data_IF_310510492216
#
_entry.id   IF_310510492216
#
_cell.length_a   1.000
_cell.length_b   1.000
_cell.length_c   1.000
_cell.angle_alpha   90.00
_cell.angle_beta   90.00
_cell.angle_gamma   90.00
#
_symmetry.space_group_name_H-M   'P 1'
#
loop_
_entity.id
_entity.type
_entity.pdbx_description
1 polymer ?
#
# COMPACT_ATOMS: atom_id res chain seq x y z
N UNK A 1 8.67 -31.01 -64.99
CA UNK A 1 8.80 -31.92 -63.31
C UNK A 1 8.07 -31.23 -62.68
N UNK A 2 6.62 -30.89 -62.72
CA UNK A 2 5.91 -30.14 -61.61
C UNK A 2 4.64 -30.56 -61.33
N UNK A 3 5.00 -31.83 -60.40
CA UNK A 3 4.37 -32.42 -59.35
C UNK A 3 4.65 -33.08 -58.07
N UNK A 4 4.57 -32.09 -57.63
CA UNK A 4 5.27 -32.80 -55.83
C UNK A 4 4.64 -31.84 -54.95
N UNK A 5 4.23 -31.05 -55.04
CA UNK A 5 3.55 -29.56 -54.09
C UNK A 5 2.36 -29.59 -53.53
N UNK A 6 1.77 -30.77 -53.54
CA UNK A 6 0.06 -31.28 -52.88
C UNK A 6 0.47 -32.33 -52.04
N UNK A 7 1.18 -32.78 -51.14
CA UNK A 7 0.64 -33.90 -50.38
C UNK A 7 -0.56 -33.13 -49.61
N UNK A 8 -1.72 -33.68 -49.57
CA UNK A 8 -2.87 -33.23 -48.65
C UNK A 8 -2.55 -32.87 -47.24
N UNK A 9 -3.17 -31.40 -47.00
CA UNK A 9 -2.55 -30.94 -45.93
C UNK A 9 -4.35 -31.32 -44.93
N UNK A 10 -5.04 -32.25 -45.67
CA UNK A 10 -6.36 -33.20 -44.44
C UNK A 10 -5.30 -34.52 -43.85
N UNK A 11 -3.92 -35.14 -45.64
CA UNK A 11 -3.39 -36.34 -44.66
C UNK A 11 -2.72 -35.88 -43.45
N UNK A 12 -2.04 -34.91 -43.59
CA UNK A 12 -0.59 -34.41 -43.01
C UNK A 12 -1.59 -34.58 -41.52
N UNK A 13 -2.35 -33.51 -41.75
CA UNK A 13 -3.57 -33.36 -40.40
C UNK A 13 -3.76 -34.93 -39.76
N UNK A 14 -4.40 -35.56 -40.24
CA UNK A 14 -4.71 -36.76 -39.92
C UNK A 14 -3.65 -37.48 -39.21
N UNK A 15 -2.45 -37.81 -39.98
CA UNK A 15 -1.19 -38.24 -39.31
C UNK A 15 -0.90 -37.24 -37.98
N UNK A 16 -0.54 -36.11 -38.50
CA UNK A 16 -0.18 -34.96 -37.24
C UNK A 16 -1.02 -35.95 -36.06
N UNK A 17 -2.45 -35.51 -35.87
CA UNK A 17 -3.21 -36.42 -35.07
C UNK A 17 -3.46 -37.79 -34.69
N UNK A 18 -3.20 -38.67 -35.31
CA UNK A 18 -3.08 -39.89 -34.89
C UNK A 18 -1.48 -40.59 -34.40
N UNK A 19 -0.23 -40.41 -35.35
CA UNK A 19 0.84 -41.21 -34.70
C UNK A 19 2.25 -39.82 -35.35
N UNK A 20 1.76 -38.86 -35.46
CA UNK A 20 2.97 -38.37 -35.76
C UNK A 20 4.15 -37.64 -34.55
N UNK A 21 5.31 -37.57 -35.02
CA UNK A 21 6.29 -37.17 -34.27
C UNK A 21 6.36 -35.93 -33.53
N UNK A 22 6.86 -35.46 -32.13
CA UNK A 22 6.45 -34.44 -31.83
C UNK A 22 7.05 -32.74 -32.48
N UNK A 23 8.09 -33.09 -33.23
CA UNK A 23 7.87 -32.17 -34.44
C UNK A 23 7.17 -31.67 -35.32
N UNK A 24 6.49 -32.98 -35.87
CA UNK A 24 5.89 -33.28 -36.97
C UNK A 24 4.79 -32.39 -36.80
N UNK A 25 4.07 -32.87 -35.55
CA UNK A 25 2.61 -31.62 -34.51
C UNK A 25 2.89 -30.41 -34.79
N UNK A 26 4.49 -30.30 -33.84
CA UNK A 26 4.31 -28.46 -33.96
C UNK A 26 4.41 -27.80 -35.71
N UNK A 27 5.10 -28.94 -36.60
CA UNK A 27 4.98 -28.15 -37.65
C UNK A 27 3.84 -28.01 -38.37
N UNK A 28 3.08 -28.97 -37.78
CA UNK A 28 1.39 -28.65 -38.20
C UNK A 28 0.74 -28.17 -37.89
N UNK A 29 0.97 -27.80 -36.09
CA UNK A 29 0.16 -26.33 -35.57
C UNK A 29 0.79 -25.21 -36.19
N UNK A 30 2.18 -25.16 -36.58
CA UNK A 30 2.49 -23.73 -37.33
C UNK A 30 1.64 -23.44 -38.27
N UNK A 31 1.84 -24.35 -39.35
CA UNK A 31 1.00 -24.52 -40.71
C UNK A 31 -0.91 -23.60 -40.49
N UNK A 32 -0.71 -24.95 -39.78
CA UNK A 32 -2.93 -24.15 -39.45
C UNK A 32 -2.78 -23.04 -38.80
N UNK A 33 -1.93 -22.64 -38.19
CA UNK A 33 -1.77 -21.23 -37.85
C UNK A 33 -1.77 -19.93 -38.91
N UNK A 34 -0.51 -20.56 -39.11
CA UNK A 34 -0.50 -19.62 -40.37
C UNK A 34 -1.27 -19.21 -41.42
N UNK A 35 -2.37 -20.40 -42.29
CA UNK A 35 -3.53 -20.38 -42.58
C UNK A 35 -4.20 -19.67 -42.09
N UNK A 36 -4.70 -19.85 -40.90
CA UNK A 36 -6.01 -18.96 -39.83
C UNK A 36 -5.20 -17.46 -39.68
N UNK A 37 -3.95 -17.43 -39.87
CA UNK A 37 -3.67 -16.00 -40.01
C UNK A 37 -3.91 -15.15 -41.04
N UNK A 38 -3.60 -15.99 -42.44
CA UNK A 38 -3.86 -15.15 -43.46
C UNK A 38 -5.11 -15.00 -43.87
N UNK A 39 -5.98 -16.50 -43.38
CA UNK A 39 -7.45 -15.73 -44.54
C UNK A 39 -8.38 -15.53 -42.85
N UNK A 40 -7.92 -15.31 -41.67
CA UNK A 40 -8.92 -14.67 -40.62
C UNK A 40 -9.81 -13.51 -40.81
N UNK A 41 -9.57 -12.75 -41.43
CA UNK A 41 -10.08 -11.13 -41.59
C UNK A 41 -11.51 -11.91 -42.53
N UNK A 42 -11.45 -13.02 -42.86
CA UNK A 42 -12.74 -13.48 -44.55
C UNK A 42 -13.31 -14.42 -43.79
N UNK A 43 -12.81 -15.08 -42.55
CA UNK A 43 -13.08 -16.59 -42.08
C UNK A 43 -14.80 -16.15 -41.49
N UNK A 44 -15.45 -17.01 -41.40
CA UNK A 44 -16.83 -16.55 -40.33
C UNK A 44 -17.16 -17.78 -39.48
N UNK A 45 -17.95 -17.76 -38.08
CA UNK A 45 -17.77 -18.06 -36.91
C UNK A 45 -18.30 -19.60 -36.90
N UNK A 46 -19.01 -20.55 -37.98
CA UNK A 46 -18.55 -21.69 -38.83
C UNK A 46 -17.11 -21.88 -39.19
N UNK A 47 -16.43 -21.74 -39.64
CA UNK A 47 -15.50 -21.65 -40.34
C UNK A 47 -14.28 -21.66 -39.30
N UNK A 48 -14.43 -20.95 -38.65
CA UNK A 48 -13.50 -19.96 -37.26
C UNK A 48 -13.49 -21.44 -36.86
N UNK A 49 -14.69 -21.82 -36.02
CA UNK A 49 -15.14 -23.01 -35.16
C UNK A 49 -14.02 -24.42 -35.94
N UNK A 50 -13.71 -24.57 -36.88
CA UNK A 50 -13.25 -25.66 -37.75
C UNK A 50 -11.85 -25.67 -37.27
N UNK A 51 -11.44 -24.44 -37.14
CA UNK A 51 -10.24 -24.66 -36.80
C UNK A 51 -9.59 -24.55 -34.93
N UNK A 52 -10.85 -24.01 -34.46
CA UNK A 52 -10.96 -23.88 -33.24
C UNK A 52 -10.56 -25.96 -32.77
N UNK A 53 -11.43 -26.43 -33.48
CA UNK A 53 -11.86 -28.02 -33.08
C UNK A 53 -10.44 -28.29 -33.10
N UNK A 54 -9.45 -28.19 -34.26
CA UNK A 54 -8.26 -29.23 -34.85
C UNK A 54 -6.93 -28.36 -33.87
N UNK A 55 -7.07 -27.02 -34.00
CA UNK A 55 -5.91 -26.87 -32.75
C UNK A 55 -5.90 -27.15 -31.62
N UNK A 56 -7.02 -26.97 -30.67
CA UNK A 56 -7.46 -27.67 -29.91
C UNK A 56 -6.93 -29.14 -29.54
N UNK A 57 -6.77 -29.64 -30.94
CA UNK A 57 -6.40 -31.43 -30.66
C UNK A 57 -5.05 -31.08 -30.99
N UNK A 58 -4.20 -30.03 -31.64
CA UNK A 58 -2.95 -30.18 -31.95
C UNK A 58 -2.36 -29.69 -30.31
N UNK A 59 -3.06 -28.38 -29.74
CA UNK A 59 -2.27 -27.92 -28.52
C UNK A 59 -1.91 -29.07 -27.43
N UNK A 60 -3.41 -29.82 -27.38
CA UNK A 60 -2.80 -30.84 -25.97
C UNK A 60 -2.14 -31.95 -26.21
N UNK A 61 -1.62 -32.12 -27.11
CA UNK A 61 -0.41 -33.05 -27.63
C UNK A 61 1.35 -32.46 -27.60
N UNK A 62 1.54 -30.90 -27.72
CA UNK A 62 2.86 -30.10 -28.54
C UNK A 62 3.04 -30.06 -27.19
N UNK A 63 4.44 -29.76 -27.01
CA UNK A 63 4.66 -29.31 -25.68
C UNK A 63 4.68 -27.89 -25.58
N UNK A 64 4.76 -27.37 -24.32
CA UNK A 64 4.84 -25.89 -23.81
C UNK A 64 5.14 -24.93 -24.52
N UNK A 65 6.45 -24.90 -25.65
CA UNK A 65 7.25 -24.09 -26.26
C UNK A 65 6.14 -23.75 -27.16
N UNK A 66 5.91 -24.68 -27.94
CA UNK A 66 4.92 -24.15 -28.83
C UNK A 66 3.64 -23.79 -28.59
N UNK A 67 3.05 -24.18 -27.88
CA UNK A 67 2.07 -23.79 -26.60
C UNK A 67 1.88 -21.67 -26.53
N UNK A 68 3.22 -21.80 -26.48
CA UNK A 68 3.47 -20.46 -25.97
C UNK A 68 3.38 -19.58 -27.27
N UNK A 69 4.51 -19.93 -28.35
CA UNK A 69 4.39 -19.76 -29.38
C UNK A 69 2.84 -19.34 -30.12
N UNK A 70 2.00 -20.02 -30.04
CA UNK A 70 0.99 -20.14 -30.43
C UNK A 70 0.15 -18.83 -29.77
N UNK A 71 0.19 -19.22 -28.19
CA UNK A 71 -0.20 -18.07 -27.72
C UNK A 71 -0.21 -16.56 -28.03
N UNK A 72 1.04 -16.45 -27.92
CA UNK A 72 1.54 -14.72 -28.75
C UNK A 72 1.05 -14.23 -29.51
N UNK A 73 0.74 -15.68 -30.58
CA UNK A 73 0.34 -15.37 -31.63
C UNK A 73 -0.84 -15.19 -32.22
N UNK A 74 -1.90 -15.47 -31.18
CA UNK A 74 -3.42 -15.77 -30.96
C UNK A 74 -3.76 -14.63 -30.22
N UNK A 75 -3.46 -14.38 -29.17
CA UNK A 75 -3.91 -13.20 -28.16
C UNK A 75 -3.90 -12.10 -28.94
N UNK A 76 -3.99 -11.00 -29.35
CA UNK A 76 -3.84 -10.05 -30.14
C UNK A 76 -5.41 -10.61 -31.05
N UNK A 77 -5.41 -11.33 -31.16
CA UNK A 77 -6.90 -11.57 -32.42
C UNK A 77 -8.21 -11.27 -31.52
N UNK A 78 -9.15 -10.12 -32.30
CA UNK A 78 -10.43 -9.99 -31.58
C UNK A 78 -11.30 -11.13 -32.21
N UNK A 79 -11.14 -11.97 -33.56
CA UNK A 79 -11.55 -13.33 -33.92
C UNK A 79 -10.55 -14.81 -33.99
N UNK A 80 -9.64 -14.47 -32.63
CA UNK A 80 -9.27 -15.53 -32.12
C UNK A 80 -10.25 -16.90 -31.96
N UNK A 81 -9.77 -18.24 -32.42
CA UNK A 81 -11.12 -19.42 -31.92
C UNK A 81 -10.87 -19.41 -30.18
N UNK A 82 -12.67 -19.66 -30.03
CA UNK A 82 -12.65 -19.03 -28.51
C UNK A 82 -12.25 -20.32 -27.62
N UNK A 83 -12.24 -21.57 -27.92
CA UNK A 83 -11.95 -22.90 -26.86
C UNK A 83 -10.46 -23.03 -26.75
N UNK A 84 -9.56 -22.58 -27.89
CA UNK A 84 -8.31 -22.32 -28.03
C UNK A 84 -7.40 -21.50 -27.21
N UNK A 85 -8.14 -20.20 -27.26
CA UNK A 85 -7.93 -19.39 -26.01
C UNK A 85 -8.56 -19.44 -24.79
N UNK A 86 -9.34 -20.13 -24.45
CA UNK A 86 -10.16 -20.11 -22.90
C UNK A 86 -8.69 -21.81 -22.61
N UNK A 87 -8.70 -22.77 -23.23
CA UNK A 87 -7.50 -23.94 -23.08
C UNK A 87 -5.85 -23.23 -22.73
N UNK A 88 -5.92 -22.26 -23.48
CA UNK A 88 -4.05 -21.48 -23.30
C UNK A 88 -4.37 -20.23 -22.06
N UNK A 89 -5.48 -19.77 -21.87
CA UNK A 89 -5.58 -18.91 -20.70
C UNK A 89 -5.52 -20.03 -19.43
N UNK A 90 -5.80 -21.29 -19.42
CA UNK A 90 -6.44 -22.01 -17.89
C UNK A 90 -4.80 -23.01 -18.31
N UNK A 91 -3.68 -22.82 -18.99
CA UNK A 91 -2.85 -23.16 -19.30
C UNK A 91 -2.08 -23.10 -17.39
N UNK A 92 -1.34 -24.12 -16.78
CA UNK A 92 -0.20 -23.57 -15.57
C UNK A 92 0.68 -22.88 -15.68
N UNK A 93 1.36 -22.86 -16.88
CA UNK A 93 2.44 -22.81 -17.57
C UNK A 93 2.40 -20.88 -17.86
N UNK A 94 2.79 -20.35 -16.89
CA UNK A 94 2.44 -18.78 -17.68
C UNK A 94 3.27 -18.15 -18.94
N UNK A 95 4.20 -18.89 -19.09
CA UNK A 95 4.51 -18.42 -20.29
C UNK A 95 3.70 -19.00 -21.79
N UNK A 96 3.06 -19.45 -21.47
CA UNK A 96 1.47 -20.04 -22.44
C UNK A 96 -0.04 -18.95 -22.06
N UNK A 97 -0.03 -19.36 -20.91
CA UNK A 97 -0.91 -17.95 -20.33
C UNK A 97 -0.71 -16.73 -20.72
N UNK A 98 0.42 -16.50 -20.36
CA UNK A 98 0.12 -14.87 -19.83
C UNK A 98 -0.45 -13.53 -21.20
N UNK A 99 -0.02 -14.05 -22.97
CA UNK A 99 -0.19 -13.01 -23.49
C UNK A 99 -1.58 -12.88 -23.94
N UNK A 100 -2.41 -13.92 -23.42
CA UNK A 100 -3.34 -14.57 -23.54
C UNK A 100 -4.55 -13.91 -22.71
N UNK A 101 -3.56 -14.21 -21.25
CA UNK A 101 -4.79 -13.16 -19.84
C UNK A 101 -4.42 -11.84 -20.74
N UNK A 102 -3.06 -11.46 -21.40
CA UNK A 102 -2.74 -9.80 -20.83
C UNK A 102 -3.87 -9.16 -21.82
N UNK A 103 -3.78 -9.55 -23.24
CA UNK A 103 -4.39 -9.16 -24.41
C UNK A 103 -5.52 -9.88 -24.57
N UNK A 104 -5.58 -10.61 -24.85
CA UNK A 104 -6.57 -11.25 -25.45
C UNK A 104 -8.53 -10.74 -25.39
N UNK A 105 -9.04 -10.21 -25.99
CA UNK A 105 -10.46 -9.70 -26.02
C UNK A 105 -11.24 -10.49 -25.99
N UNK A 106 -10.85 -12.23 -26.20
CA UNK A 106 -11.95 -12.86 -26.19
C UNK A 106 -12.35 -13.66 -24.87
N UNK A 107 -11.72 -13.29 -23.83
CA UNK A 107 -11.88 -13.74 -22.16
C UNK A 107 -13.18 -13.32 -21.93
N UNK A 108 -13.69 -13.31 -21.35
CA UNK A 108 -15.53 -12.90 -20.42
C UNK A 108 -14.20 -12.39 -18.92
N UNK A 109 -15.23 -11.37 -18.50
CA UNK A 109 -14.63 -11.35 -17.33
C UNK A 109 -15.18 -12.05 -16.57
N UNK A 110 -15.96 -12.76 -16.24
CA UNK A 110 -16.45 -14.05 -15.47
C UNK A 110 -15.49 -15.43 -15.43
N UNK A 111 -14.33 -15.51 -17.09
CA UNK A 111 -13.64 -16.26 -16.91
C UNK A 111 -12.31 -15.28 -16.33
N UNK A 112 -12.06 -14.79 -16.74
CA UNK A 112 -11.07 -13.64 -15.72
C UNK A 112 -11.03 -13.83 -14.06
N UNK A 113 -11.81 -13.34 -14.11
CA UNK A 113 -12.77 -13.64 -12.38
C UNK A 113 -12.08 -15.55 -11.92
N UNK A 114 -12.49 -16.42 -12.18
CA UNK A 114 -12.40 -17.38 -12.29
C UNK A 114 -11.16 -17.52 -12.10
N UNK A 115 -9.86 -17.65 -13.30
CA UNK A 115 -8.35 -17.98 -13.31
C UNK A 115 -7.90 -16.84 -12.44
N UNK A 116 -8.67 -16.21 -12.07
CA UNK A 116 -7.75 -14.68 -10.88
C UNK A 116 -8.18 -15.28 -9.78
N UNK A 117 -8.73 -16.44 -9.20
CA UNK A 117 -9.43 -17.15 -8.01
C UNK A 117 -8.54 -18.13 -7.94
N UNK A 118 -8.48 -18.61 -9.08
CA UNK A 118 -7.91 -20.09 -9.02
C UNK A 118 -6.30 -20.70 -9.31
N UNK A 119 -5.33 -19.66 -10.20
CA UNK A 119 -4.12 -19.50 -10.49
C UNK A 119 -3.51 -18.98 -10.03
N UNK A 120 -2.22 -19.04 -9.94
CA UNK A 120 -0.94 -18.48 -8.96
C UNK A 120 -0.60 -16.55 -9.51
N UNK A 121 0.57 -16.37 -8.42
CA UNK A 121 0.57 -14.53 -8.80
C UNK A 121 1.11 -14.32 -9.97
N UNK A 122 2.20 -14.97 -11.22
CA UNK A 122 2.43 -14.64 -12.20
C UNK A 122 0.96 -14.50 -13.03
N UNK A 123 -0.14 -15.63 -12.99
CA UNK A 123 -1.12 -15.14 -14.09
C UNK A 123 -1.88 -14.19 -13.24
N UNK A 124 -2.56 -13.58 -12.09
CA UNK A 124 -2.79 -12.67 -11.42
C UNK A 124 -2.22 -11.60 -12.26
N UNK A 125 -0.50 -11.23 -12.50
CA UNK A 125 -0.01 -10.47 -12.63
C UNK A 125 0.18 -10.52 -14.08
N UNK A 126 -0.29 -11.19 -14.93
CA UNK A 126 -0.77 -11.03 -16.31
C UNK A 126 -2.12 -9.84 -16.40
N UNK A 127 -2.88 -10.42 -15.70
CA UNK A 127 -4.19 -9.93 -15.78
C UNK A 127 -4.42 -8.41 -15.26
N UNK A 128 -3.66 -8.62 -14.34
CA UNK A 128 -3.41 -6.86 -13.83
C UNK A 128 -3.28 -5.85 -14.67
N UNK A 129 -2.16 -6.67 -16.32
CA UNK A 129 -1.71 -5.72 -16.95
C UNK A 129 -3.29 -5.07 -17.88
N UNK A 130 -4.05 -5.61 -18.07
CA UNK A 130 -5.24 -5.71 -19.37
C UNK A 130 -5.73 -4.58 -19.42
N UNK A 131 -6.21 -3.56 -20.22
CA UNK A 131 -6.50 -2.77 -20.43
C UNK A 131 -7.54 -1.50 -20.01
N UNK A 132 -8.41 -2.90 -19.44
CA UNK A 132 -9.72 -2.57 -18.88
C UNK A 132 -10.04 -3.63 -18.12
N UNK A 133 -9.98 -3.45 -16.45
CA UNK A 133 -10.36 -4.28 -15.72
C UNK A 133 -11.85 -3.87 -14.68
N UNK A 134 -12.67 -4.65 -14.70
CA UNK A 134 -13.96 -4.37 -13.64
C UNK A 134 -13.28 -4.76 -12.33
N UNK A 135 -14.49 -4.40 -11.69
CA UNK A 135 -14.12 -4.17 -10.50
C UNK A 135 -14.05 -5.49 -9.82
N UNK A 136 -15.40 -6.73 -10.22
CA UNK A 136 -15.09 -7.80 -9.84
C UNK A 136 -14.05 -8.83 -9.74
N UNK A 137 -13.25 -8.05 -10.89
CA UNK A 137 -11.79 -9.06 -10.88
C UNK A 137 -10.75 -8.14 -9.91
N UNK A 138 -10.74 -6.96 -10.43
CA UNK A 138 -9.77 -6.45 -9.60
C UNK A 138 -10.12 -6.41 -8.16
N UNK A 139 -10.70 -6.80 -7.60
CA UNK A 139 -11.27 -7.79 -5.72
C UNK A 139 -10.71 -8.72 -6.04
N UNK A 140 -11.07 -9.88 -6.63
CA UNK A 140 -10.69 -10.82 -6.17
C UNK A 140 -8.56 -10.78 -6.31
N UNK A 141 -8.01 -9.71 -7.64
CA UNK A 141 -6.65 -9.92 -7.08
C UNK A 141 -6.02 -8.87 -6.09
N UNK A 142 -7.20 -8.31 -5.43
CA UNK A 142 -5.94 -7.34 -3.93
C UNK A 142 -6.74 -8.11 -2.95
N UNK A 143 -7.55 -9.37 -3.29
CA UNK A 143 -7.72 -9.93 -1.89
C UNK A 143 -6.16 -11.23 -2.38
N UNK A 144 -6.08 -11.84 -3.43
CA UNK A 144 -5.10 -12.77 -3.24
C UNK A 144 -3.67 -12.09 -3.43
N UNK A 145 -3.53 -11.45 -4.29
CA UNK A 145 -2.54 -10.39 -5.06
C UNK A 145 -1.21 -10.45 -3.76
N UNK A 146 0.13 -10.64 -4.40
CA UNK A 146 1.29 -9.73 -3.51
C UNK A 146 2.04 -8.76 -3.93
N UNK A 147 2.59 -7.78 -3.18
CA UNK A 147 2.58 -6.76 -3.69
C UNK A 147 3.49 -6.26 -5.12
N UNK A 148 3.96 -6.79 -6.05
CA UNK A 148 3.86 -6.59 -7.27
C UNK A 148 3.06 -6.62 -7.89
N UNK A 149 1.95 -7.60 -7.87
CA UNK A 149 0.63 -7.63 -8.31
C UNK A 149 -0.26 -6.71 -8.37
N UNK A 150 -0.29 -6.26 -6.67
CA UNK A 150 -0.79 -5.23 -6.45
C UNK A 150 -0.73 -3.82 -7.08
N UNK A 151 0.82 -3.64 -6.73
CA UNK A 151 1.25 -2.36 -7.77
C UNK A 151 1.40 -2.58 -9.37
N UNK A 152 1.52 -3.30 -10.01
CA UNK A 152 0.69 -3.08 -11.42
C UNK A 152 -0.47 -3.07 -11.68
N UNK A 153 -1.36 -3.23 -10.59
CA UNK A 153 -3.02 -3.48 -10.59
C UNK A 153 -3.05 -1.97 -10.37
N UNK A 154 -2.57 -1.05 -9.34
CA UNK A 154 -2.84 0.33 -8.81
C UNK A 154 -1.79 1.67 -9.98
N UNK A 155 -0.79 0.62 -10.88
CA UNK A 155 -0.13 1.76 -12.06
C UNK A 155 -1.23 1.60 -13.42
N UNK A 156 -2.53 0.36 -13.08
CA UNK A 156 -3.11 0.58 -14.47
C UNK A 156 -4.15 1.65 -14.37
N UNK A 157 -4.30 2.95 -15.16
CA UNK A 157 -5.42 3.58 -14.75
C UNK A 157 -6.63 3.05 -15.82
N UNK A 158 -6.87 1.51 -16.60
CA UNK A 158 -8.12 1.04 -16.96
C UNK A 158 -8.69 0.28 -16.03
N UNK A 159 -8.02 0.08 -14.70
CA UNK A 159 -8.43 -0.94 -13.64
C UNK A 159 -9.61 -0.51 -13.04
N UNK A 160 -10.61 -0.77 -12.67
CA UNK A 160 -11.37 -0.05 -11.98
C UNK A 160 -11.96 -0.57 -10.38
N UNK A 161 -11.91 -0.05 -9.47
CA UNK A 161 -11.96 -0.78 -7.66
C UNK A 161 -13.48 -0.24 -7.84
N UNK A 162 -13.69 -0.79 -6.99
CA UNK A 162 -14.83 -1.06 -6.08
C UNK A 162 -14.66 -0.19 -4.56
N UNK A 163 -15.24 0.30 -3.96
CA UNK A 163 -15.18 1.10 -2.39
C UNK A 163 -14.25 0.48 -2.03
N UNK A 164 -14.62 -0.66 -1.78
CA UNK A 164 -14.08 -2.05 -0.70
C UNK A 164 -12.61 -2.11 -1.31
N UNK A 165 -12.45 -2.59 -2.61
CA UNK A 165 -11.22 -2.68 -3.55
C UNK A 165 -10.22 -1.16 -3.20
N UNK A 166 -10.50 -0.30 -3.13
CA UNK A 166 -10.49 1.06 -3.02
C UNK A 166 -9.35 1.01 -1.13
N UNK A 167 -10.52 0.58 -0.12
CA UNK A 167 -9.94 0.91 0.75
C UNK A 167 -9.02 -0.46 1.59
N UNK A 168 -9.18 -1.74 0.77
CA UNK A 168 -7.98 -2.84 1.01
C UNK A 168 -6.39 -1.94 0.67
N UNK A 169 -6.54 -1.58 -0.49
CA UNK A 169 -5.48 -1.53 -1.42
C UNK A 169 -4.59 -0.11 -0.59
N UNK A 170 -5.51 0.92 0.28
CA UNK A 170 -5.25 1.97 0.60
C UNK A 170 -4.52 1.61 2.37
N UNK A 171 -5.11 0.63 3.08
CA UNK A 171 -4.69 -0.03 4.17
C UNK A 171 -3.31 -0.75 3.73
N UNK A 172 -3.15 -1.65 2.38
CA UNK A 172 -1.64 -1.91 2.07
C UNK A 172 -0.84 -1.37 1.97
N UNK A 173 -1.22 0.05 1.67
CA UNK A 173 -0.23 1.10 0.98
C UNK A 173 0.42 1.35 2.44
N UNK A 174 0.05 1.28 3.62
CA UNK A 174 0.56 2.13 5.01
C UNK A 174 2.00 1.49 5.41
N UNK A 175 2.40 0.16 4.66
CA UNK A 175 4.12 0.16 4.98
C UNK A 175 4.57 -0.23 3.54
N UNK A 176 4.25 0.41 2.49
CA UNK A 176 4.73 0.22 1.04
C UNK A 176 4.70 1.94 0.30
N UNK A 177 5.47 2.32 0.39
CA UNK A 177 5.68 3.98 0.08
C UNK A 177 5.82 3.23 -1.07
N UNK A 178 6.23 2.82 -2.03
CA UNK A 178 5.48 2.82 -3.83
C UNK A 178 4.46 2.59 -4.18
N UNK A 179 4.06 2.18 -3.06
CA UNK A 179 2.28 1.82 -3.51
C UNK A 179 1.68 3.56 -3.28
N UNK A 180 2.25 3.65 -1.91
CA UNK A 180 1.55 5.49 -1.95
C UNK A 180 1.87 6.09 -2.90
N UNK A 181 3.01 5.94 -3.40
CA UNK A 181 3.37 7.33 -4.50
C UNK A 181 2.64 7.17 -5.98
N UNK A 182 2.37 5.09 -6.60
CA UNK A 182 1.34 5.17 -7.21
C UNK A 182 -0.15 5.56 -7.21
N UNK A 183 -0.83 5.20 -5.82
CA UNK A 183 -2.06 5.95 -5.36
C UNK A 183 -1.84 7.67 -5.40
N UNK A 184 -1.25 7.67 -4.85
CA UNK A 184 -1.35 9.70 -5.23
C UNK A 184 -1.35 10.08 -6.05
N UNK A 185 -0.80 9.61 -7.14
CA UNK A 185 -0.29 10.15 -8.43
C UNK A 185 -1.61 9.83 -9.77
N UNK A 186 -3.13 8.79 -8.56
CA UNK A 186 -3.90 8.64 -10.10
C UNK A 186 -5.01 9.65 -9.70
N UNK A 187 -5.51 9.94 -10.72
CA UNK A 187 -6.21 11.02 -11.44
C UNK A 187 -8.52 10.53 -10.46
N UNK A 188 -8.43 8.93 -10.20
CA UNK A 188 -9.55 8.40 -9.97
C UNK A 188 -9.81 8.29 -8.59
N UNK A 189 -8.74 8.71 -8.00
CA UNK A 189 -9.17 7.68 -6.61
C UNK A 189 -9.81 8.90 -5.71
N UNK A 190 -11.13 8.39 -4.97
CA UNK A 190 -11.93 9.17 -4.17
C UNK A 190 -10.82 10.62 -3.04
N UNK A 191 -11.34 11.81 -3.29
CA UNK A 191 -10.53 12.45 -2.56
C UNK A 191 -10.62 11.99 -0.62
N UNK A 192 -11.50 11.52 -0.11
CA UNK A 192 -11.68 10.84 1.49
C UNK A 192 -9.89 10.10 1.59
N UNK A 193 -9.89 9.25 0.58
CA UNK A 193 -8.62 8.06 0.31
C UNK A 193 -7.43 8.57 0.22
N UNK A 194 -7.22 9.36 -0.70
CA UNK A 194 -5.90 10.61 -0.96
C UNK A 194 -5.91 11.28 0.65
N UNK A 195 -7.00 11.55 0.92
CA UNK A 195 -6.40 12.27 2.09
C UNK A 195 -6.02 10.60 3.35
N UNK A 196 -6.69 10.21 3.33
CA UNK A 196 -6.13 8.86 4.46
C UNK A 196 -4.77 8.94 3.80
N UNK A 197 -4.75 8.28 2.86
CA UNK A 197 -3.84 7.76 2.20
C UNK A 197 -2.09 8.93 2.77
N UNK A 198 -2.64 10.24 2.40
CA UNK A 198 -1.81 11.13 2.44
C UNK A 198 -1.44 11.38 3.79
N UNK A 199 -2.04 11.13 4.90
CA UNK A 199 -2.20 11.66 6.34
C UNK A 199 -1.47 10.41 6.93
N UNK A 200 -1.02 9.38 6.49
CA UNK A 200 -0.57 8.03 7.21
C UNK A 200 1.00 8.23 6.36
N UNK A 201 0.71 8.88 5.07
CA UNK A 201 2.32 9.26 4.14
C UNK A 201 3.51 9.76 5.41
N UNK A 202 4.69 9.27 4.90
CA UNK A 202 5.96 10.09 5.75
C UNK A 202 5.90 11.19 4.80
N UNK A 203 6.54 11.93 5.50
CA UNK A 203 7.07 13.75 4.78
C UNK A 203 7.94 13.75 3.57
N UNK A 204 8.67 12.54 3.39
CA UNK A 204 9.50 12.19 2.52
C UNK A 204 8.56 11.37 1.40
N UNK A 205 7.87 10.60 1.74
CA UNK A 205 6.88 10.21 0.28
C UNK A 205 6.23 11.14 -0.41
N UNK A 206 5.14 12.18 0.51
CA UNK A 206 4.04 13.47 0.05
C UNK A 206 5.34 14.50 -0.45
N UNK A 207 6.54 14.81 -0.20
CA UNK A 207 7.36 15.77 -0.97
C UNK A 207 7.95 14.78 -2.12
N UNK A 208 8.16 13.58 -2.64
CA UNK A 208 8.13 13.14 -3.92
C UNK A 208 6.85 12.62 -4.45
N UNK A 209 5.66 12.28 -4.27
CA UNK A 209 4.59 12.74 -4.59
C UNK A 209 4.27 14.40 -5.22
N UNK A 210 4.20 15.13 -4.85
CA UNK A 210 4.84 16.39 -4.98
C UNK A 210 5.35 16.88 -5.98
N UNK A 211 6.76 16.37 -5.77
CA UNK A 211 7.73 16.52 -7.04
C UNK A 211 7.70 16.11 -8.86
N UNK A 212 6.84 14.66 -8.41
CA UNK A 212 6.24 14.02 -9.59
C UNK A 212 4.91 14.05 -10.54
N UNK A 213 4.03 14.85 -9.24
CA UNK A 213 3.01 14.70 -9.81
C UNK A 213 2.63 15.89 -10.78
N UNK A 214 1.84 15.52 -11.57
CA UNK A 214 1.06 16.66 -12.92
C UNK A 214 1.17 17.89 -12.01
N UNK A 215 0.62 19.42 -12.83
CA UNK A 215 0.74 20.21 -12.34
C UNK A 215 -1.27 20.64 -10.95
N UNK A 216 -1.99 19.72 -12.24
CA UNK A 216 -3.51 19.24 -11.36
C UNK A 216 -3.55 18.46 -10.55
N UNK A 217 -2.65 17.15 -10.73
CA UNK A 217 -2.52 15.93 -9.59
C UNK A 217 -1.98 17.09 -8.03
N UNK A 218 -0.69 17.85 -8.51
CA UNK A 218 -0.29 18.84 -7.51
C UNK A 218 -0.90 19.41 -6.60
N UNK A 219 -1.61 20.25 -7.39
CA UNK A 219 -2.90 21.37 -6.63
C UNK A 219 -3.80 20.50 -5.89
N UNK A 220 -4.20 19.71 -6.18
CA UNK A 220 -5.48 18.61 -5.42
C UNK A 220 -4.52 18.08 -4.17
N UNK A 221 -3.74 17.87 -4.40
CA UNK A 221 -2.44 16.71 -3.32
C UNK A 221 -2.28 17.89 -2.65
N UNK A 222 -1.80 19.42 -2.88
CA UNK A 222 -1.38 20.68 -1.92
C UNK A 222 -2.63 21.11 -1.46
N UNK A 223 -3.71 21.28 -1.71
CA UNK A 223 -5.37 21.60 -0.95
C UNK A 223 -5.31 20.30 0.12
N UNK A 224 -5.33 19.49 -0.30
CA UNK A 224 -5.35 18.39 1.02
C UNK A 224 -4.68 18.29 1.53
N UNK A 225 -3.16 18.38 1.91
CA UNK A 225 -1.95 18.45 2.64
C UNK A 225 -2.40 19.58 3.56
N UNK A 226 -2.75 21.04 3.18
CA UNK A 226 -3.61 22.02 3.65
C UNK A 226 -4.63 21.95 4.66
N UNK A 227 -5.67 21.09 4.10
CA UNK A 227 -6.26 21.01 4.82
C UNK A 227 -6.42 20.18 5.78
N UNK A 228 -5.64 18.85 6.25
CA UNK A 228 -4.62 18.34 7.12
C UNK A 228 -4.16 18.75 7.93
N UNK A 229 -3.22 19.59 7.44
CA UNK A 229 -2.38 21.00 8.39
C UNK A 229 -3.42 22.03 9.07
N UNK A 230 -4.23 22.32 8.42
CA UNK A 230 -5.44 23.11 9.20
C UNK A 230 -5.92 22.49 10.09
N UNK A 231 -6.57 21.37 9.99
CA UNK A 231 -7.24 20.45 10.96
C UNK A 231 -6.35 20.20 11.85
N UNK A 232 -5.58 19.44 12.06
CA UNK A 232 -4.37 19.53 12.75
C UNK A 232 -3.93 20.56 13.69
N UNK A 233 -4.34 22.01 13.13
CA UNK A 233 -3.73 23.21 13.98
C UNK A 233 -4.63 23.41 14.58
N UNK A 234 -6.44 23.05 13.84
CA UNK A 234 -7.65 23.56 15.03
C UNK A 234 -8.06 22.81 15.36
N UNK A 235 -7.49 21.36 15.48
CA UNK A 235 -7.28 20.27 16.84
C UNK A 235 -7.51 21.55 17.78
N UNK A 236 -8.53 21.16 18.83
CA UNK A 236 -8.05 22.31 20.15
C UNK A 236 -6.57 22.01 21.46
N UNK A 237 -6.23 22.49 20.56
CA UNK A 237 -4.68 23.00 21.35
C UNK A 237 -5.04 23.31 22.47
N UNK A 238 -5.27 22.47 23.88
CA UNK A 238 -5.71 23.32 24.86
C UNK A 238 -5.34 24.28 25.28
N UNK A 239 -5.83 25.58 25.85
CA UNK A 239 -4.98 27.07 25.27
C UNK A 239 -4.25 27.29 26.63
N UNK A 240 -2.75 26.54 26.80
CA UNK A 240 -2.12 26.84 28.02
C UNK A 240 -1.56 28.22 28.48
N UNK A 241 -2.70 29.26 27.56
CA UNK A 241 -1.65 30.80 27.87
C UNK A 241 -1.80 31.12 29.94
N UNK A 242 -3.07 31.12 30.48
CA UNK A 242 -3.13 30.72 31.45
C UNK A 242 -2.23 30.67 32.39
N UNK A 243 -2.13 28.87 32.48
CA UNK A 243 -0.91 28.16 32.74
C UNK A 243 0.60 28.61 32.62
N UNK A 244 0.77 28.83 31.39
CA UNK A 244 1.87 29.51 31.25
C UNK A 244 2.48 30.91 32.03
N UNK A 245 1.51 31.61 32.02
CA UNK A 245 1.90 32.82 32.77
C UNK A 245 1.77 32.50 33.99
N UNK A 246 0.67 31.63 35.19
CA UNK A 246 1.37 31.55 36.27
C UNK A 246 2.58 30.37 36.68
N UNK A 247 3.09 29.20 35.45
CA UNK A 247 4.18 28.75 35.30
C UNK A 247 5.11 29.52 35.65
N UNK A 248 5.04 30.75 34.92
CA UNK A 248 6.60 31.18 34.16
C UNK A 248 6.54 31.98 35.76
N UNK A 249 5.47 32.55 36.04
CA UNK A 249 5.56 33.70 37.61
C UNK A 249 6.23 32.96 38.72
N UNK A 250 5.88 31.41 38.72
CA UNK A 250 6.57 30.50 39.61
C UNK A 250 7.46 30.66 39.50
N UNK A 251 8.24 30.01 38.15
CA UNK A 251 9.51 29.77 37.86
C UNK A 251 10.30 31.23 38.10
N UNK A 252 9.84 32.89 38.10
CA UNK A 252 10.79 33.69 38.31
C UNK A 252 10.43 34.32 39.58
N UNK A 253 9.86 33.56 40.37
CA UNK A 253 9.38 33.61 41.78
C UNK A 253 10.27 32.61 42.58
N UNK A 254 10.79 31.73 41.67
CA UNK A 254 11.31 30.48 42.65
C UNK A 254 10.31 29.39 43.49
N UNK A 255 9.31 29.68 42.93
CA UNK A 255 8.23 28.98 43.58
C UNK A 255 7.89 27.43 42.87
N UNK A 256 8.43 27.06 41.68
CA UNK A 256 8.50 26.54 41.12
C UNK A 256 8.96 24.86 41.22
N UNK A 257 8.56 24.32 42.82
CA UNK A 257 9.44 23.38 43.18
C UNK A 257 8.62 21.86 43.26
N UNK A 258 9.12 21.00 43.36
CA UNK A 258 8.27 19.68 43.56
C UNK A 258 6.50 19.33 44.21
N UNK A 259 6.71 20.47 45.45
CA UNK A 259 5.70 21.02 46.26
C UNK A 259 4.35 21.49 45.56
N UNK A 260 4.83 22.60 44.03
CA UNK A 260 4.19 23.10 43.52
C UNK A 260 3.52 22.02 42.35
N UNK A 261 4.31 21.43 41.82
CA UNK A 261 4.21 20.21 41.05
C UNK A 261 2.96 19.28 41.41
N UNK A 262 3.17 18.62 42.55
CA UNK A 262 2.35 17.89 43.40
C UNK A 262 1.27 18.47 43.78
N UNK A 263 0.90 19.53 44.19
CA UNK A 263 -0.24 20.15 43.86
C UNK A 263 -1.41 21.18 43.04
N UNK A 264 -0.50 21.00 41.85
CA UNK A 264 -1.54 21.32 40.31
C UNK A 264 -1.39 19.67 40.21
N UNK A 265 -0.78 18.56 40.25
CA UNK A 265 -1.17 17.06 40.05
C UNK A 265 -2.50 16.77 41.12
N UNK A 266 -2.79 16.99 42.26
CA UNK A 266 -3.55 16.76 42.95
C UNK A 266 -4.77 17.75 42.64
N UNK A 267 -4.94 19.01 42.27
CA UNK A 267 -5.93 19.40 41.87
C UNK A 267 -6.43 19.34 40.54
N UNK A 268 -5.79 18.15 39.85
CA UNK A 268 -6.46 17.68 38.86
C UNK A 268 -6.22 19.31 37.53
N UNK A 269 -5.46 20.13 37.79
CA UNK A 269 -4.82 21.08 36.87
C UNK A 269 -3.61 20.61 36.07
N UNK A 270 -3.85 19.72 35.25
CA UNK A 270 -3.21 18.77 34.42
C UNK A 270 -1.94 19.89 33.39
N UNK A 271 -2.83 21.24 33.00
CA UNK A 271 -2.41 22.22 32.08
C UNK A 271 -1.28 22.78 32.82
N UNK A 272 -0.93 23.35 33.70
CA UNK A 272 -0.40 23.23 35.11
C UNK A 272 1.34 22.59 35.24
N UNK A 273 0.56 21.14 35.08
CA UNK A 273 1.17 20.07 35.28
C UNK A 273 2.59 20.04 34.41
N UNK A 274 1.86 20.21 33.03
CA UNK A 274 2.23 19.84 32.04
C UNK A 274 3.15 21.48 31.60
N UNK A 275 2.80 22.26 31.82
CA UNK A 275 3.78 23.62 31.50
C UNK A 275 4.97 23.41 32.33
N UNK A 276 4.63 22.92 33.36
CA UNK A 276 5.54 22.98 34.75
C UNK A 276 6.98 22.23 34.58
N UNK A 277 6.37 21.30 33.52
CA UNK A 277 7.30 20.02 33.19
C UNK A 277 8.20 20.47 31.95
N UNK A 278 7.10 21.16 31.34
CA UNK A 278 8.01 21.89 30.17
C UNK A 278 9.10 22.43 30.54
N UNK A 279 8.54 24.34 31.11
CA UNK A 279 9.67 24.68 31.74
C UNK A 279 10.32 24.74 32.55
N UNK A 280 10.47 23.62 33.12
CA UNK A 280 11.58 22.97 34.23
C UNK A 280 12.37 21.89 33.31
N UNK A 281 12.36 21.64 32.11
CA UNK A 281 13.17 21.01 31.29
C UNK A 281 13.51 21.74 29.82
N UNK A 282 12.94 23.12 29.70
CA UNK A 282 13.39 23.75 28.85
C UNK A 282 12.42 23.08 27.63
N UNK A 283 11.69 22.02 27.45
CA UNK A 283 11.20 21.76 26.52
C UNK A 283 9.53 22.28 25.73
N UNK A 284 9.35 21.90 24.65
CA UNK A 284 8.12 22.58 23.61
C UNK A 284 7.42 21.81 24.40
N UNK A 285 6.00 22.38 25.40
CA UNK A 285 4.61 22.18 25.84
C UNK A 285 3.99 21.23 25.09
N UNK A 286 3.85 21.22 23.76
CA UNK A 286 3.12 20.57 22.69
C UNK A 286 3.92 18.77 22.61
N UNK A 287 5.31 19.01 23.20
CA UNK A 287 6.27 17.74 23.08
C UNK A 287 5.79 17.08 24.24
N UNK A 288 5.66 17.26 25.79
CA UNK A 288 5.44 17.07 26.83
C UNK A 288 3.88 16.58 27.23
N UNK A 289 2.89 17.42 26.59
CA UNK A 289 1.72 17.21 25.75
C UNK A 289 1.09 15.45 25.42
N UNK A 290 2.18 15.79 24.19
CA UNK A 290 2.34 14.35 23.64
C UNK A 290 2.77 13.04 24.91
N UNK A 291 3.94 13.03 25.74
CA UNK A 291 3.87 12.26 26.47
C UNK A 291 3.12 12.13 27.45
N UNK A 292 2.14 13.05 28.09
CA UNK A 292 1.26 13.14 28.91
C UNK A 292 -0.25 12.41 27.78
N UNK A 293 -0.31 12.02 26.86
CA UNK A 293 -1.44 11.77 26.42
C UNK A 293 -0.90 10.38 25.75
N UNK A 294 0.59 9.54 25.85
CA UNK A 294 0.94 8.57 25.18
C UNK A 294 0.61 7.55 25.73
N UNK A 295 0.32 6.28 25.31
CA UNK A 295 0.19 4.82 26.52
C UNK A 295 0.97 4.58 27.28
N UNK A 296 2.53 4.65 26.99
CA UNK A 296 3.61 4.56 27.55
C UNK A 296 3.70 5.51 28.54
N UNK A 297 4.01 4.87 29.90
CA UNK A 297 4.33 5.37 31.51
C UNK A 297 5.29 5.76 31.46
N UNK A 298 6.13 4.83 31.14
CA UNK A 298 7.88 4.85 31.20
C UNK A 298 8.35 6.74 30.63
N UNK A 299 8.24 6.72 29.61
CA UNK A 299 8.31 7.92 29.11
C UNK A 299 8.49 8.98 29.55
N UNK A 300 7.29 9.38 30.51
CA UNK A 300 6.65 10.12 31.23
C UNK A 300 7.90 10.47 32.91
N UNK A 301 8.65 9.88 32.48
CA UNK A 301 9.16 9.34 34.08
C UNK A 301 10.74 9.79 34.01
N UNK A 302 10.89 10.43 32.44
CA UNK A 302 12.05 10.59 32.39
C UNK A 302 12.19 12.60 32.64
N UNK A 303 11.18 12.61 32.08
CA UNK A 303 11.41 14.29 32.06
C UNK A 303 11.01 15.36 34.17
N UNK A 304 9.85 13.84 34.29
CA UNK A 304 9.64 14.19 35.62
C UNK A 304 11.30 14.14 36.55
N UNK A 305 12.20 12.89 36.36
CA UNK A 305 13.13 12.70 37.05
C UNK A 305 14.11 13.91 36.72
N UNK A 306 14.75 14.18 35.66
CA UNK A 306 15.37 15.19 34.93
C UNK A 306 14.73 16.66 35.47
N UNK A 307 14.08 16.84 36.21
CA UNK A 307 12.91 17.87 36.59
C UNK A 307 13.12 17.55 38.55
N UNK A 308 13.87 17.04 39.03
CA UNK A 308 14.19 16.19 40.24
C UNK A 308 12.87 16.24 41.05
N UNK A 309 11.29 15.45 40.66
CA UNK A 309 10.31 15.45 41.15
C UNK A 309 10.44 14.38 42.22
N UNK A 310 10.02 14.22 43.42
CA UNK A 310 9.72 12.59 44.01
C UNK A 310 8.82 11.88 43.51
N UNK A 311 8.78 11.06 44.24
CA UNK A 311 7.51 9.47 43.37
C UNK A 311 6.75 10.03 44.33
N UNK A 312 5.71 10.57 45.29
CA UNK A 312 4.45 10.66 45.45
C UNK A 312 4.09 11.83 44.60
N UNK A 313 4.82 12.81 44.00
CA UNK A 313 4.04 14.06 42.78
C UNK A 313 4.26 13.16 41.46
N UNK A 314 4.96 12.25 41.16
CA UNK A 314 4.99 11.32 40.52
C UNK A 314 4.10 10.60 39.71
N UNK A 315 3.73 10.04 41.11
CA UNK A 315 2.72 8.55 41.31
C UNK A 315 1.30 9.82 40.42
N UNK A 316 1.09 10.73 41.88
CA UNK A 316 0.16 11.65 41.24
C UNK A 316 -0.09 12.12 39.77
N UNK A 317 1.07 12.28 39.55
CA UNK A 317 0.77 12.75 37.79
C UNK A 317 0.06 11.55 37.06
N UNK A 318 0.74 10.48 36.93
CA UNK A 318 0.55 9.23 36.76
C UNK A 318 -0.90 8.43 36.66
N UNK A 319 -1.26 8.64 38.21
CA UNK A 319 -3.00 8.43 38.79
C UNK A 319 -3.49 9.42 37.79
N UNK A 320 -3.54 10.65 37.87
CA UNK A 320 -4.42 11.99 37.00
C UNK A 320 -4.17 12.27 35.75
N UNK A 321 -3.24 11.13 34.82
CA UNK A 321 -3.05 11.45 33.40
C UNK A 321 -4.66 10.83 32.75
N UNK A 322 -4.59 12.00 31.60
CA UNK A 322 -5.96 11.81 30.66
C UNK A 322 -5.48 10.68 29.85
N UNK A 323 -5.98 9.40 30.20
CA UNK A 323 -5.60 8.43 29.73
C UNK A 323 -6.92 7.47 29.59
N UNK A 324 -7.47 6.80 28.43
CA UNK A 324 -8.81 5.73 28.39
C UNK A 324 -9.20 5.00 28.97
N UNK A 325 -8.00 4.47 30.07
CA UNK A 325 -8.32 3.80 31.35
C UNK A 325 -7.29 4.08 32.31
N UNK A 326 -7.81 4.14 33.75
CA UNK A 326 -6.76 4.05 34.25
C UNK A 326 -5.74 3.04 34.84
N UNK A 327 -4.40 3.54 34.95
CA UNK A 327 -3.02 2.57 35.64
C UNK A 327 -3.57 1.36 36.34
N UNK A 328 -3.46 0.58 36.24
CA UNK A 328 -3.11 -0.95 37.34
C UNK A 328 -2.18 -0.51 38.05
N UNK A 329 -2.31 -1.15 39.79
CA UNK A 329 -0.98 -1.03 40.30
C UNK A 329 -0.03 -1.60 40.06
N UNK A 330 -0.09 -2.75 39.14
CA UNK A 330 1.12 -3.11 38.86
C UNK A 330 1.76 -2.65 37.33
N UNK A 331 1.58 -2.00 36.93
CA UNK A 331 2.23 -1.04 36.22
C UNK A 331 2.61 0.22 36.73
N UNK A 332 1.85 0.94 38.01
CA UNK A 332 2.36 1.73 38.92
C UNK A 332 3.92 1.34 39.54
N UNK A 333 3.48 -0.01 40.43
CA UNK A 333 4.58 -0.33 40.45
C UNK A 333 5.92 -0.71 39.66
N UNK A 334 6.22 -1.02 38.45
CA UNK A 334 7.20 -1.17 37.45
C UNK A 334 7.40 0.30 37.20
N UNK A 335 6.62 1.04 37.30
CA UNK A 335 7.05 2.77 36.73
C UNK A 335 7.75 3.09 38.23
N UNK A 336 7.55 2.99 39.30
CA UNK A 336 8.53 3.01 40.35
C UNK A 336 9.78 2.25 40.68
N UNK A 337 9.77 1.45 39.96
CA UNK A 337 11.11 0.70 39.79
C UNK A 337 11.92 1.12 39.03
N UNK A 338 11.34 1.52 38.09
CA UNK A 338 12.28 2.39 36.35
C UNK A 338 12.38 3.69 37.17
N UNK A 339 11.77 4.05 37.86
CA UNK A 339 11.87 5.65 38.38
C UNK A 339 13.28 5.63 39.12
N UNK A 340 13.23 4.69 40.02
CA UNK A 340 14.25 4.39 41.21
C UNK A 340 15.85 4.24 40.34
N UNK A 341 15.39 3.10 39.18
CA UNK A 341 16.87 3.05 38.21
C UNK A 341 17.39 4.25 37.70
N UNK A 342 16.59 5.14 37.14
CA UNK A 342 16.84 6.12 36.38
C UNK A 342 17.55 7.50 37.14
N UNK A 343 18.62 7.14 36.93
CA UNK A 343 19.88 8.37 37.20
C UNK A 343 18.89 9.47 36.34
N UNK A 344 19.64 10.51 37.54
CA UNK A 344 19.50 11.98 36.95
C UNK A 344 20.03 12.58 36.01
N UNK A 345 21.38 11.82 35.81
CA UNK A 345 22.05 12.40 34.83
C UNK A 345 21.91 11.76 33.56
N UNK A 346 21.14 10.73 33.39
CA UNK A 346 20.65 9.85 32.30
C UNK A 346 19.19 10.41 32.21
N UNK A 347 18.45 10.88 33.06
CA UNK A 347 17.48 11.63 32.59
C UNK A 347 17.60 13.01 31.91
N UNK A 348 18.59 13.57 32.30
CA UNK A 348 19.04 15.20 31.59
C UNK A 348 19.54 14.76 30.45
N UNK A 349 20.30 13.58 30.13
CA UNK A 349 20.77 13.46 28.51
C UNK A 349 20.06 13.37 27.57
N UNK A 350 18.95 12.54 28.06
CA UNK A 350 17.72 11.79 27.44
C UNK A 350 17.14 13.13 26.97
N UNK A 351 16.23 14.31 28.04
CA UNK A 351 15.75 15.75 27.68
C UNK A 351 16.57 15.81 26.87
N UNK A 352 18.05 16.26 26.87
CA UNK A 352 18.71 17.04 25.81
C UNK A 352 19.18 16.65 24.39
N UNK A 353 19.10 15.62 24.43
CA UNK A 353 19.02 14.63 23.44
C UNK A 353 17.74 14.73 22.44
N UNK A 354 16.31 14.56 22.95
CA UNK A 354 15.34 15.17 22.62
C UNK A 354 15.30 16.18 22.43
N UNK A 355 15.39 17.67 23.06
CA UNK A 355 15.27 18.96 22.50
C UNK A 355 16.76 19.48 21.34
N UNK A 356 17.54 18.52 20.84
CA UNK A 356 18.56 18.64 19.67
C UNK A 356 17.16 18.07 18.73
N UNK A 357 16.74 16.81 18.82
CA UNK A 357 16.37 16.52 17.44
C UNK A 357 14.95 17.02 17.35
N UNK A 358 14.35 18.14 18.38
CA UNK A 358 12.92 18.79 17.75
C UNK A 358 13.42 20.15 17.28
N UNK A 359 14.69 20.52 17.77
CA UNK A 359 15.60 21.60 17.05
C UNK A 359 16.02 21.68 15.61
N UNK A 360 16.60 19.76 15.30
CA UNK A 360 16.90 19.93 13.84
C UNK A 360 15.64 19.54 12.68
N UNK A 361 14.34 19.49 13.68
CA UNK A 361 13.05 19.31 12.54
C UNK A 361 12.30 20.29 12.54
N UNK A 362 12.40 21.42 13.20
CA UNK A 362 12.35 22.97 13.04
C UNK A 362 13.26 23.85 12.19
N UNK A 363 14.43 23.48 11.86
CA UNK A 363 15.01 23.74 10.43
C UNK A 363 15.01 23.58 9.61
N UNK A 364 14.09 24.05 8.73
CA UNK A 364 13.46 24.05 7.10
C UNK A 364 15.30 24.09 6.74
N UNK A 365 15.93 23.06 6.07
CA UNK A 365 16.92 23.24 4.79
C UNK A 365 16.84 24.41 4.14
N UNK A 366 17.76 25.45 4.90
CA UNK A 366 18.06 26.66 3.92
C UNK A 366 18.96 26.47 3.07
N UNK A 367 18.35 26.73 1.81
CA UNK A 367 18.91 26.62 0.29
C UNK A 367 20.08 26.61 0.58
N UNK A 368 21.22 25.79 -0.19
CA UNK A 368 22.45 25.96 -0.74
C UNK A 368 22.35 25.56 -2.84
#
# INVERSE_FOLDING_TARGET
>A
MAQQASQSIIAELEDAVRDGTSAKRVQTLRQVTDLFLNDGDRLNDEQVKVFDDVLCLLVARVETRARAELSKRLAPLDYAPFEVIQHLAWDDDISVAGDVLTHSSRLSNDALREIASSKGQDHLFAISARENLPPSVTDVIIDRGEDKVIRRLAKNAGAQFSDNGYSSIVARAEGDDELVEILGLRIDIPAKLLRDLLQRAKDTVRARLLSIASPRAREEISQVLNDIAQEEAAAPRRNYGIAEELVKLMKQLNELDDAAVYKFAEEGKLDEVTVALAVLNDMPIAMIERLMLGLRSDLILIPCRSARLNWPTVETILRKRPLPLPLDDATLEIAQRDYRRLSLETAQRTVRFWQLHNRIEKQPMAAG
#
